data_IF_612866036094
#
_entry.id   IF_612866036094
#
_cell.length_a   1.000
_cell.length_b   1.000
_cell.length_c   1.000
_cell.angle_alpha   90.00
_cell.angle_beta   90.00
_cell.angle_gamma   90.00
#
_symmetry.space_group_name_H-M   'P 1'
#
loop_
_entity.id
_entity.type
_entity.pdbx_description
1 polymer ?
#
# COMPACT_ATOMS: atom_id res chain seq x y z
N UNK A 1 11.22 22.89 20.40
CA UNK A 1 11.13 22.20 20.76
C UNK A 1 11.01 21.53 19.49
N UNK A 2 12.34 20.20 19.85
CA UNK A 2 12.54 19.64 18.51
C UNK A 2 12.19 18.03 18.50
N UNK A 3 10.88 18.17 17.59
CA UNK A 3 10.05 17.10 17.04
C UNK A 3 11.58 16.17 16.28
N UNK A 4 11.46 15.60 17.18
CA UNK A 4 12.66 13.72 16.70
C UNK A 4 11.08 13.10 16.17
N UNK A 5 10.94 13.81 14.73
CA UNK A 5 9.66 13.07 13.84
C UNK A 5 10.45 11.41 14.07
N UNK A 6 9.50 10.71 14.68
CA UNK A 6 9.81 9.01 14.57
C UNK A 6 9.87 8.64 13.37
N UNK A 7 10.55 8.81 12.75
CA UNK A 7 10.64 8.00 11.27
C UNK A 7 10.38 7.06 10.49
N UNK A 8 10.77 6.27 11.64
CA UNK A 8 9.89 4.22 11.61
C UNK A 8 8.41 4.22 11.64
N UNK A 9 7.64 5.34 12.59
CA UNK A 9 6.17 5.08 12.68
C UNK A 9 5.22 5.53 10.99
N UNK A 10 4.51 4.54 11.06
CA UNK A 10 3.72 4.59 10.00
C UNK A 10 2.56 6.19 10.83
N UNK A 11 2.70 6.82 9.32
CA UNK A 11 1.82 8.29 9.50
C UNK A 11 0.24 7.82 8.43
N UNK A 12 -0.75 7.83 9.12
CA UNK A 12 -2.07 7.77 8.71
C UNK A 12 -2.85 8.86 8.83
N UNK A 13 -3.93 9.42 7.95
CA UNK A 13 -4.59 10.54 7.66
C UNK A 13 -6.25 9.48 7.26
N UNK A 14 -7.05 9.88 8.16
CA UNK A 14 -8.46 9.56 8.17
C UNK A 14 -9.02 10.53 7.48
N UNK A 15 -10.29 10.23 6.32
CA UNK A 15 -11.38 11.42 5.86
C UNK A 15 -12.29 10.86 5.67
N UNK A 16 -13.48 11.40 6.00
CA UNK A 16 -14.87 10.69 5.56
C UNK A 16 -14.72 11.44 4.09
N UNK A 17 -15.27 10.60 3.22
CA UNK A 17 -15.76 10.73 1.93
C UNK A 17 -16.79 9.78 1.28
N UNK A 18 -17.18 10.52 0.05
CA UNK A 18 -17.70 9.36 -1.21
C UNK A 18 -16.36 8.58 -2.22
N UNK A 19 -16.81 7.63 -2.70
CA UNK A 19 -16.59 6.57 -3.24
C UNK A 19 -15.62 8.10 -4.65
N UNK A 20 -16.35 8.83 -4.54
CA UNK A 20 -16.22 9.61 -6.17
C UNK A 20 -15.03 10.76 -5.75
N UNK A 21 -15.12 11.13 -3.83
CA UNK A 21 -13.61 11.78 -3.48
C UNK A 21 -12.68 11.39 -4.13
N UNK A 22 -12.61 9.77 -3.20
CA UNK A 22 -11.59 8.89 -3.43
C UNK A 22 -11.12 8.92 -4.87
N UNK A 23 -11.77 8.67 -5.71
CA UNK A 23 -11.24 8.80 -6.95
C UNK A 23 -10.54 10.53 -7.64
N UNK A 24 -11.39 11.07 -6.70
CA UNK A 24 -10.33 12.02 -7.33
C UNK A 24 -8.92 12.46 -6.66
N UNK A 25 -8.87 12.65 -5.19
CA UNK A 25 -7.96 12.46 -4.54
C UNK A 25 -6.84 11.40 -5.27
N UNK A 26 -7.50 10.01 -5.62
CA UNK A 26 -6.44 8.94 -6.50
C UNK A 26 -5.63 9.71 -7.57
N UNK A 27 -6.12 10.64 -8.37
CA UNK A 27 -5.52 11.50 -9.42
C UNK A 27 -4.78 12.37 -9.09
N UNK A 28 -5.08 12.83 -8.01
CA UNK A 28 -4.14 13.56 -7.43
C UNK A 28 -2.98 13.10 -6.81
N UNK A 29 -2.79 11.84 -6.41
CA UNK A 29 -1.82 11.15 -5.59
C UNK A 29 -1.09 10.32 -6.70
N UNK A 30 -1.44 10.43 -8.27
CA UNK A 30 -0.80 9.42 -9.10
C UNK A 30 0.77 9.39 -9.09
N UNK A 31 1.66 10.59 -9.16
CA UNK A 31 2.78 11.00 -8.90
C UNK A 31 3.43 10.88 -7.68
N UNK A 32 2.45 10.80 -6.29
CA UNK A 32 2.92 10.36 -4.89
C UNK A 32 3.66 9.08 -4.53
N UNK A 33 5.01 8.54 -5.00
CA UNK A 33 5.32 7.84 -4.82
C UNK A 33 5.57 6.96 -3.56
N UNK A 34 4.99 7.75 -2.22
CA UNK A 34 5.09 7.38 -0.58
C UNK A 34 4.04 7.01 -0.55
N UNK A 35 2.97 7.72 -0.30
CA UNK A 35 1.38 8.19 0.14
C UNK A 35 0.68 6.70 -0.22
N UNK A 36 0.21 5.83 -0.18
CA UNK A 36 -0.58 5.07 -0.29
C UNK A 36 -2.27 5.17 0.21
N UNK A 37 -3.04 5.01 -0.84
CA UNK A 37 -4.72 5.04 -0.70
C UNK A 37 -5.35 3.81 -0.26
N UNK A 38 -6.56 4.57 0.31
CA UNK A 38 -7.63 2.86 0.75
C UNK A 38 -9.18 4.06 1.26
N UNK A 39 -9.98 3.24 0.22
CA UNK A 39 -11.40 3.39 0.74
C UNK A 39 -11.73 2.40 1.46
N UNK A 40 -13.02 2.31 2.47
CA UNK A 40 -13.89 1.67 2.84
C UNK A 40 -14.43 2.47 3.99
N UNK A 41 -15.60 2.11 3.13
CA UNK A 41 -17.53 2.14 3.69
C UNK A 41 -17.61 3.84 4.13
N UNK A 42 -17.32 4.85 3.41
CA UNK A 42 -17.50 6.25 3.28
C UNK A 42 -16.26 7.10 4.23
N UNK A 43 -15.09 5.94 4.23
CA UNK A 43 -13.96 6.20 5.05
C UNK A 43 -12.64 6.44 3.85
N UNK A 44 -11.69 7.30 3.79
CA UNK A 44 -10.77 7.40 2.64
C UNK A 44 -9.32 7.62 3.69
N UNK A 45 -8.40 6.47 3.77
CA UNK A 45 -7.42 6.58 4.71
C UNK A 45 -6.20 6.74 3.47
N UNK A 46 -5.33 7.86 4.10
CA UNK A 46 -3.79 8.35 3.20
C UNK A 46 -3.54 7.87 3.93
N UNK A 47 -1.87 6.84 3.95
CA UNK A 47 -1.05 6.17 4.59
C UNK A 47 0.12 6.28 4.01
N UNK A 48 1.46 6.64 4.76
CA UNK A 48 2.50 6.87 4.16
C UNK A 48 3.53 5.93 5.50
N UNK A 49 3.52 5.08 4.38
CA UNK A 49 4.49 3.63 5.47
C UNK A 49 6.05 3.83 6.02
N UNK A 50 5.82 4.11 7.47
CA UNK A 50 7.23 3.75 7.56
C UNK A 50 8.12 2.89 7.68
N UNK A 51 9.84 3.01 7.71
CA UNK A 51 10.55 1.91 7.27
C UNK A 51 10.35 0.51 7.81
N UNK A 52 9.45 0.53 9.33
CA UNK A 52 9.53 -0.73 9.77
C UNK A 52 8.05 -1.74 9.16
N UNK A 53 7.11 -0.41 8.87
CA UNK A 53 6.34 -1.61 8.02
C UNK A 53 6.85 -1.73 6.59
N UNK A 54 7.59 -1.11 5.73
CA UNK A 54 8.37 -1.63 4.46
C UNK A 54 9.13 -3.14 4.85
N UNK A 55 9.73 -2.66 6.00
CA UNK A 55 10.67 -3.94 5.84
C UNK A 55 10.10 -5.28 6.53
N UNK A 56 8.86 -5.42 7.37
CA UNK A 56 8.06 -6.32 7.52
C UNK A 56 7.31 -6.94 6.36
N UNK A 57 7.09 -5.97 5.74
CA UNK A 57 6.09 -6.36 4.17
C UNK A 57 7.01 -7.19 3.05
N UNK A 58 8.21 -7.05 3.60
CA UNK A 58 9.52 -7.14 2.35
C UNK A 58 9.87 -8.68 3.23
N UNK A 59 9.93 -8.92 4.63
CA UNK A 59 10.32 -10.16 5.65
C UNK A 59 8.84 -11.23 5.18
N UNK A 60 7.70 -10.49 5.00
CA UNK A 60 6.70 -11.70 4.76
C UNK A 60 6.83 -12.13 3.60
N UNK A 61 6.79 -11.03 2.25
CA UNK A 61 6.88 -11.61 0.99
C UNK A 61 7.96 -12.57 0.56
N UNK A 62 8.94 -12.36 1.54
CA UNK A 62 10.49 -13.10 1.04
C UNK A 62 9.81 -14.65 1.84
N UNK A 63 9.22 -14.81 2.72
CA UNK A 63 9.12 -16.01 3.58
C UNK A 63 8.37 -16.86 2.09
N UNK A 64 6.54 -16.22 2.11
CA UNK A 64 5.80 -16.66 1.50
C UNK A 64 6.25 -16.83 -0.27
N UNK A 65 7.16 -15.99 -0.43
CA UNK A 65 7.53 -16.61 -2.10
C UNK A 65 8.38 -17.60 -2.05
N UNK A 66 9.49 -17.68 -0.92
CA UNK A 66 10.42 -18.73 -1.00
C UNK A 66 9.45 -20.13 -0.93
N UNK A 67 8.35 -19.92 -0.05
CA UNK A 67 7.93 -21.04 0.19
C UNK A 67 6.94 -21.54 -0.80
N UNK A 68 6.54 -20.76 -1.74
CA UNK A 68 5.48 -20.97 -2.97
C UNK A 68 6.35 -21.68 -4.31
N UNK A 69 7.66 -21.25 -4.41
CA UNK A 69 8.49 -21.41 -4.98
C UNK A 69 9.27 -23.32 -4.89
N UNK A 70 9.46 -23.17 -3.43
CA UNK A 70 9.66 -24.54 -2.76
C UNK A 70 8.49 -25.62 -3.16
N UNK A 71 7.53 -25.20 -3.34
CA UNK A 71 6.52 -25.73 -3.52
C UNK A 71 5.68 -26.02 -4.92
N UNK A 72 7.22 -25.51 -6.33
CA UNK A 72 6.49 -25.38 -7.68
C UNK A 72 5.29 -24.37 -7.80
N UNK A 73 4.95 -23.65 -7.16
CA UNK A 73 3.17 -22.53 -7.28
C UNK A 73 4.00 -22.04 -7.76
N UNK A 74 3.20 -21.14 -8.92
CA UNK A 74 3.41 -19.97 -9.64
C UNK A 74 3.01 -19.20 -9.27
N UNK A 75 3.33 -17.66 -8.96
CA UNK A 75 3.23 -16.39 -8.79
C UNK A 75 3.71 -15.55 -9.18
N UNK A 76 3.02 -14.26 -8.97
CA UNK A 76 3.59 -12.86 -9.62
C UNK A 76 3.93 -12.13 -8.86
N UNK A 77 4.57 -11.13 -8.23
CA UNK A 77 4.86 -10.20 -7.58
C UNK A 77 4.35 -9.07 -7.94
N UNK A 78 3.15 -8.59 -8.07
CA UNK A 78 2.52 -7.44 -8.93
C UNK A 78 2.66 -6.08 -7.82
N UNK A 79 3.41 -6.16 -6.25
CA UNK A 79 3.28 -5.20 -5.74
C UNK A 79 1.78 -4.14 -5.70
N UNK A 80 1.64 -3.22 -5.82
CA UNK A 80 0.05 -2.23 -6.04
C UNK A 80 0.06 -2.18 -6.88
N UNK A 81 0.43 -2.65 -8.22
CA UNK A 81 -0.09 -2.46 -9.59
C UNK A 81 -1.64 -3.36 -9.39
N UNK A 82 -2.77 -2.86 -10.17
CA UNK A 82 -3.81 -3.31 -10.40
C UNK A 82 -3.27 -4.06 -11.67
N UNK A 83 -3.65 -5.38 -11.65
CA UNK A 83 -3.61 -6.46 -12.41
C UNK A 83 -4.87 -6.26 -13.76
N UNK A 84 -5.00 -5.91 -14.81
CA UNK A 84 -6.33 -5.63 -15.55
C UNK A 84 -5.66 -7.32 -15.74
N UNK A 85 -6.64 -8.36 -15.59
CA UNK A 85 -6.98 -9.36 -16.25
C UNK A 85 -7.36 -9.44 -17.35
N UNK A 86 -6.59 -9.51 -18.29
CA UNK A 86 -7.26 -9.58 -19.75
C UNK A 86 -7.60 -10.96 -19.46
N UNK A 87 -8.81 -11.07 -20.18
CA UNK A 87 -9.55 -12.75 -20.79
C UNK A 87 -9.47 -12.37 -21.90
N UNK A 88 -8.48 -13.42 -22.63
CA UNK A 88 -8.47 -13.97 -23.89
C UNK A 88 -9.43 -14.91 -24.53
#
# INVERSE_FOLDING_TARGET
MTQVLSKNLDQRILIPGTWEHFKLIQKGFEEARKARLAYYEGTIEIITPGIDHERFSRIINFLVSTFLLKQGIWFQMTGAVTQILHHS
#
